data_IF_187644363040
#
_entry.id   IF_187644363040
#
_cell.length_a   1.000
_cell.length_b   1.000
_cell.length_c   1.000
_cell.angle_alpha   90.00
_cell.angle_beta   90.00
_cell.angle_gamma   90.00
#
_symmetry.space_group_name_H-M   'P 1'
#
loop_
_entity.id
_entity.type
_entity.pdbx_description
1 polymer ?
#
# COMPACT_ATOMS: atom_id res chain seq x y z
N UNK A 1 46.09 23.50 41.17
CA UNK A 1 45.09 23.21 40.36
C UNK A 1 45.39 23.34 39.09
N UNK A 2 45.45 22.42 38.03
CA UNK A 2 46.03 22.48 36.73
C UNK A 2 44.81 22.70 35.65
N UNK A 3 45.27 24.09 35.12
CA UNK A 3 44.12 25.16 34.06
C UNK A 3 44.31 24.07 32.98
N UNK A 4 43.00 23.38 32.62
CA UNK A 4 42.15 22.51 31.47
C UNK A 4 43.44 22.92 30.24
N UNK A 5 43.69 22.44 29.64
CA UNK A 5 44.41 22.82 27.84
C UNK A 5 43.19 23.21 27.36
N UNK A 6 43.50 24.86 26.67
CA UNK A 6 42.44 25.55 25.75
C UNK A 6 42.51 24.33 24.53
N UNK A 7 40.77 23.90 24.01
CA UNK A 7 40.74 22.95 23.12
C UNK A 7 40.75 24.38 22.05
N UNK A 8 41.45 24.55 21.18
CA UNK A 8 41.46 25.06 20.28
C UNK A 8 40.29 24.62 19.26
N UNK A 9 39.04 25.11 19.10
CA UNK A 9 38.52 24.77 18.01
C UNK A 9 38.85 24.54 16.37
N UNK A 10 38.63 23.17 16.36
CA UNK A 10 38.64 22.84 14.46
C UNK A 10 38.36 23.73 13.66
N UNK A 11 39.09 24.50 12.59
CA UNK A 11 38.34 25.38 11.86
C UNK A 11 37.41 24.45 10.80
N UNK A 12 36.09 25.21 11.00
CA UNK A 12 35.10 24.97 9.96
C UNK A 12 35.42 24.05 8.66
N UNK A 13 36.16 25.01 8.15
CA UNK A 13 37.18 24.69 6.45
C UNK A 13 37.49 22.57 6.71
N UNK A 14 38.38 22.26 7.94
CA UNK A 14 38.37 21.10 8.39
C UNK A 14 37.68 20.24 8.15
N UNK A 15 36.24 20.90 9.14
CA UNK A 15 35.49 19.46 9.57
C UNK A 15 34.74 19.67 8.53
N UNK A 16 34.37 20.44 7.27
CA UNK A 16 33.75 20.12 6.35
C UNK A 16 34.59 19.07 5.41
N UNK A 17 36.28 19.16 5.07
CA UNK A 17 36.82 17.83 4.56
C UNK A 17 36.81 16.94 5.53
N UNK A 18 36.97 16.94 7.19
CA UNK A 18 36.25 15.72 7.41
C UNK A 18 34.94 14.73 7.14
N UNK A 19 34.27 15.88 6.83
CA UNK A 19 32.48 15.52 6.43
C UNK A 19 32.41 14.67 5.70
N UNK A 20 33.02 15.27 4.17
CA UNK A 20 33.81 14.86 2.69
C UNK A 20 34.02 13.36 3.18
N UNK A 21 35.44 13.39 3.74
CA UNK A 21 36.13 12.33 3.79
C UNK A 21 35.60 10.62 4.69
N UNK A 22 34.21 10.79 5.14
CA UNK A 22 33.77 10.01 6.30
C UNK A 22 32.58 9.11 5.20
N UNK A 23 33.45 7.54 5.19
CA UNK A 23 32.52 7.13 4.19
C UNK A 23 31.04 5.92 5.15
N UNK A 24 31.09 6.07 6.61
CA UNK A 24 30.81 5.40 7.42
C UNK A 24 29.66 6.28 8.10
N UNK A 25 28.84 5.91 8.01
CA UNK A 25 27.53 7.01 8.47
C UNK A 25 27.72 6.81 10.82
N UNK A 26 28.16 6.09 10.88
CA UNK A 26 28.76 5.96 12.24
C UNK A 26 29.49 6.65 12.92
N UNK A 27 30.57 7.17 12.15
CA UNK A 27 31.56 7.92 11.93
C UNK A 27 30.64 9.55 12.21
N UNK A 28 30.24 9.11 11.10
CA UNK A 28 29.42 10.97 10.96
C UNK A 28 28.49 10.94 12.24
N UNK A 29 28.06 10.23 12.89
CA UNK A 29 26.80 10.67 13.71
C UNK A 29 27.49 10.72 15.32
N UNK A 30 28.49 9.44 15.61
CA UNK A 30 29.38 10.06 16.60
C UNK A 30 30.08 11.57 16.81
N UNK A 31 30.27 12.14 15.29
CA UNK A 31 31.28 13.41 14.95
C UNK A 31 29.86 14.16 14.88
N UNK A 32 28.86 14.17 14.97
CA UNK A 32 27.44 14.99 15.37
C UNK A 32 27.22 14.97 16.72
N UNK A 33 27.24 14.36 17.20
CA UNK A 33 27.07 14.32 18.66
C UNK A 33 28.24 14.88 19.55
N UNK A 34 29.19 14.67 19.30
CA UNK A 34 30.86 15.70 20.06
C UNK A 34 30.69 16.62 19.61
N UNK A 35 30.08 17.22 18.27
CA UNK A 35 30.59 18.91 18.16
C UNK A 35 29.50 19.54 17.50
N UNK A 36 28.56 20.75 18.27
CA UNK A 36 27.44 21.25 17.65
C UNK A 36 27.25 22.14 16.43
N UNK A 37 28.90 22.31 15.94
CA UNK A 37 29.02 22.46 14.59
C UNK A 37 28.76 21.67 13.55
N UNK A 38 29.25 20.48 13.93
CA UNK A 38 28.46 19.53 13.13
C UNK A 38 27.72 19.31 12.61
N UNK A 39 26.68 18.94 14.05
CA UNK A 39 25.31 20.01 13.40
C UNK A 39 24.22 20.72 12.23
N UNK A 40 25.77 21.89 12.71
CA UNK A 40 25.73 22.76 11.53
C UNK A 40 25.50 22.92 10.45
N UNK A 41 26.63 22.02 10.12
CA UNK A 41 27.37 21.32 8.80
C UNK A 41 26.82 20.47 8.43
N UNK A 42 26.04 19.65 8.68
CA UNK A 42 24.86 18.58 8.21
C UNK A 42 24.01 18.99 8.20
N UNK A 43 23.19 19.78 9.09
CA UNK A 43 22.16 21.00 8.47
C UNK A 43 22.33 21.73 7.20
N UNK A 44 23.70 22.20 6.60
CA UNK A 44 23.83 22.87 5.99
C UNK A 44 24.11 22.22 4.30
N UNK A 45 24.38 20.55 4.70
CA UNK A 45 24.57 19.93 3.50
C UNK A 45 23.80 18.26 4.15
N UNK A 46 22.58 18.46 3.82
CA UNK A 46 21.63 17.46 4.28
C UNK A 46 21.65 16.50 3.24
N UNK A 47 21.76 17.04 2.03
CA UNK A 47 22.08 16.00 0.94
C UNK A 47 23.59 14.53 1.07
N UNK A 48 24.36 15.38 1.75
CA UNK A 48 25.74 14.39 1.79
C UNK A 48 25.76 13.06 3.09
N UNK A 49 24.49 13.39 3.63
CA UNK A 49 24.28 12.75 4.81
C UNK A 49 23.37 11.69 4.21
N UNK A 50 22.62 11.72 3.18
CA UNK A 50 21.93 10.59 2.72
C UNK A 50 22.87 9.70 1.74
N UNK A 51 24.01 10.66 0.94
CA UNK A 51 24.92 9.87 -0.01
C UNK A 51 25.53 8.89 0.55
N UNK A 52 25.66 9.14 2.03
CA UNK A 52 26.99 8.18 2.77
C UNK A 52 25.96 7.06 3.56
N UNK A 53 24.88 7.86 3.48
CA UNK A 53 23.94 6.41 4.24
C UNK A 53 23.14 5.56 3.06
N UNK A 54 23.03 5.69 1.89
CA UNK A 54 22.54 5.26 0.86
C UNK A 54 23.95 4.22 0.67
N UNK A 55 25.23 5.06 0.33
CA UNK A 55 26.46 4.12 0.29
C UNK A 55 26.44 2.89 1.19
N UNK A 56 26.43 3.64 2.66
CA UNK A 56 26.23 2.33 3.57
C UNK A 56 25.52 1.22 3.44
N UNK A 57 24.11 1.66 3.62
CA UNK A 57 23.04 1.07 2.80
C UNK A 57 23.11 -0.08 1.80
N UNK A 58 23.78 0.22 0.54
CA UNK A 58 24.20 -0.59 -0.29
C UNK A 58 24.93 -2.08 -0.20
N UNK A 59 25.54 -1.34 0.44
CA UNK A 59 27.26 -2.67 0.63
C UNK A 59 26.27 -3.12 2.08
N UNK A 60 25.15 -3.25 2.99
CA UNK A 60 24.77 -3.82 3.66
C UNK A 60 23.82 -4.76 3.25
N UNK A 61 23.24 -4.19 2.64
CA UNK A 61 22.06 -5.07 1.28
C UNK A 61 22.89 -6.25 0.73
N UNK A 62 24.05 -5.77 0.44
CA UNK A 62 24.86 -6.89 -0.39
C UNK A 62 25.33 -7.74 0.58
N UNK A 63 25.66 -7.73 1.55
CA UNK A 63 26.61 -8.23 2.85
C UNK A 63 25.21 -9.50 3.07
N UNK A 64 24.19 -8.97 3.26
CA UNK A 64 22.86 -9.82 4.15
C UNK A 64 22.46 -10.46 2.27
N UNK A 65 22.52 -10.14 1.15
CA UNK A 65 22.76 -11.18 0.06
C UNK A 65 23.28 -12.34 0.33
N UNK A 66 24.76 -12.16 0.34
CA UNK A 66 25.48 -12.72 0.26
C UNK A 66 25.76 -13.54 1.77
N UNK A 67 25.11 -13.29 2.96
CA UNK A 67 25.18 -14.31 4.17
C UNK A 67 23.67 -14.99 3.47
N UNK A 68 23.13 -14.76 2.87
CA UNK A 68 22.13 -15.50 2.44
C UNK A 68 22.05 -16.83 1.53
N UNK A 69 23.42 -16.19 1.07
CA UNK A 69 23.31 -17.40 -0.12
C UNK A 69 24.61 -18.45 0.31
N UNK A 70 25.07 -18.01 1.32
CA UNK A 70 25.99 -18.94 2.28
C UNK A 70 25.26 -19.91 3.28
N UNK A 71 24.07 -19.40 3.82
CA UNK A 71 23.14 -19.48 4.69
C UNK A 71 22.36 -20.93 3.84
N UNK A 72 22.08 -20.50 2.40
CA UNK A 72 21.05 -21.13 1.57
C UNK A 72 22.36 -22.58 1.08
N UNK A 73 23.15 -22.05 0.61
CA UNK A 73 24.11 -23.13 0.24
C UNK A 73 24.50 -24.44 1.46
N UNK A 74 24.94 -23.63 2.85
CA UNK A 74 24.96 -24.22 3.93
C UNK A 74 23.80 -25.49 4.49
N UNK A 75 22.77 -25.01 4.40
CA UNK A 75 21.12 -25.46 4.55
C UNK A 75 21.69 -26.84 3.29
N UNK A 76 21.97 -26.59 2.14
CA UNK A 76 21.62 -27.68 0.92
C UNK A 76 22.42 -28.46 1.13
N UNK A 77 24.01 -27.74 1.89
CA UNK A 77 24.75 -29.70 1.89
C UNK A 77 24.92 -30.21 3.05
N UNK A 78 24.03 -29.66 4.14
CA UNK A 78 23.92 -29.85 6.03
C UNK A 78 22.23 -30.68 5.98
N UNK A 79 21.94 -31.01 4.67
CA UNK A 79 20.48 -31.31 5.02
C UNK A 79 20.22 -32.46 6.41
N UNK A 80 21.60 -33.07 6.62
CA UNK A 80 21.40 -34.26 7.61
C UNK A 80 22.16 -34.10 9.09
N UNK A 81 21.92 -33.40 10.01
CA UNK A 81 22.45 -33.21 11.22
C UNK A 81 23.43 -32.27 11.37
N UNK A 82 23.70 -31.41 10.44
CA UNK A 82 24.77 -30.43 11.17
C UNK A 82 24.34 -29.63 12.05
N UNK A 83 25.42 -29.25 12.80
CA UNK A 83 24.85 -28.14 14.03
C UNK A 83 25.09 -26.61 13.18
N UNK A 84 23.88 -25.84 12.91
CA UNK A 84 24.24 -25.06 12.22
C UNK A 84 25.38 -23.88 13.11
N UNK A 85 26.48 -22.80 12.01
CA UNK A 85 27.44 -22.39 12.94
C UNK A 85 26.27 -21.23 13.56
N UNK A 86 26.75 -20.93 14.84
CA UNK A 86 26.16 -19.91 15.30
C UNK A 86 26.97 -18.66 14.95
N UNK A 87 26.33 -17.90 13.85
CA UNK A 87 26.83 -16.95 13.25
C UNK A 87 25.69 -15.67 14.19
N UNK A 88 26.50 -16.14 15.16
CA UNK A 88 25.59 -14.70 16.48
C UNK A 88 25.49 -13.35 15.94
N UNK A 89 24.50 -13.10 16.42
CA UNK A 89 24.10 -11.50 16.01
C UNK A 89 24.67 -10.60 16.48
N UNK A 90 26.09 -10.53 15.82
CA UNK A 90 26.41 -8.99 15.80
C UNK A 90 25.94 -7.95 14.52
N UNK A 91 24.20 -8.01 14.39
CA UNK A 91 24.39 -6.54 13.60
C UNK A 91 24.20 -6.20 14.46
N UNK A 92 25.36 -4.68 14.27
CA UNK A 92 25.88 -3.88 14.76
C UNK A 92 24.57 -2.60 14.58
N UNK A 93 24.07 -2.16 15.66
CA UNK A 93 22.89 -1.21 15.33
C UNK A 93 23.87 -0.11 14.56
N UNK A 94 23.14 0.24 13.53
CA UNK A 94 23.37 1.13 12.51
C UNK A 94 22.68 2.67 13.38
N UNK A 95 24.09 3.52 13.03
CA UNK A 95 23.45 4.98 13.64
C UNK A 95 21.99 4.84 12.92
N UNK A 96 21.35 5.65 12.62
CA UNK A 96 19.98 6.25 12.66
C UNK A 96 20.41 7.54 12.12
N UNK A 97 20.72 7.25 10.28
CA UNK A 97 20.71 8.22 9.52
C UNK A 97 19.27 8.74 9.09
N UNK A 98 18.57 9.54 9.04
CA UNK A 98 16.87 9.32 8.78
C UNK A 98 17.07 8.83 7.58
N UNK A 99 16.28 7.64 7.65
CA UNK A 99 15.84 6.61 6.38
C UNK A 99 14.96 7.55 5.47
N UNK A 100 14.52 7.13 4.44
CA UNK A 100 13.95 7.67 3.06
C UNK A 100 12.22 7.91 3.98
N UNK A 101 12.12 7.08 4.81
CA UNK A 101 10.71 6.81 5.69
C UNK A 101 11.04 8.20 6.13
N UNK A 102 11.48 8.15 7.00
CA UNK A 102 11.80 9.20 7.83
C UNK A 102 11.42 11.11 7.32
N UNK A 103 12.37 10.71 6.48
CA UNK A 103 12.56 11.82 5.19
C UNK A 103 10.70 12.66 4.98
N UNK A 104 10.19 11.40 4.21
CA UNK A 104 8.93 11.51 4.28
C UNK A 104 7.92 12.05 4.87
N UNK A 105 8.35 11.70 6.07
CA UNK A 105 7.24 12.22 7.25
C UNK A 105 7.78 13.52 7.89
N UNK A 106 8.70 13.70 8.15
CA UNK A 106 9.56 15.15 8.77
C UNK A 106 9.81 16.43 7.73
N UNK A 107 10.09 16.01 6.08
CA UNK A 107 10.92 17.08 5.51
C UNK A 107 10.24 17.50 4.24
N UNK A 108 10.22 18.64 4.18
CA UNK A 108 8.75 19.49 2.99
C UNK A 108 9.28 18.75 1.55
N UNK A 109 8.26 18.59 0.41
CA UNK A 109 8.74 17.96 -0.95
C UNK A 109 9.89 17.95 -1.80
N UNK A 110 10.38 19.54 -1.54
CA UNK A 110 11.37 19.82 -2.67
C UNK A 110 12.37 18.50 -1.94
N UNK A 111 12.40 18.67 -0.58
CA UNK A 111 14.03 17.93 0.32
C UNK A 111 13.68 16.27 -0.51
N UNK A 112 12.33 16.25 -0.52
CA UNK A 112 12.04 14.99 -0.63
C UNK A 112 12.18 13.81 -2.07
N UNK A 113 11.69 15.61 -3.12
CA UNK A 113 12.79 14.89 -4.24
C UNK A 113 13.66 14.71 -4.77
N UNK A 114 14.86 16.02 -4.34
CA UNK A 114 16.74 15.76 -4.25
C UNK A 114 16.77 14.51 -3.21
N UNK A 115 16.54 14.10 -2.02
CA UNK A 115 16.75 12.97 -2.01
C UNK A 115 16.62 11.50 -2.56
N UNK A 116 15.27 11.01 -2.90
CA UNK A 116 14.89 10.52 -3.88
C UNK A 116 15.39 9.95 -5.04
N UNK A 117 15.87 11.36 -5.78
CA UNK A 117 17.15 11.34 -6.95
C UNK A 117 18.67 10.77 -6.55
N UNK A 118 18.77 10.82 -5.00
CA UNK A 118 20.20 10.01 -4.52
C UNK A 118 19.93 8.88 -4.13
N UNK A 119 18.47 8.49 -4.01
CA UNK A 119 18.19 6.88 -3.95
C UNK A 119 18.50 6.20 -5.18
N UNK A 120 17.39 7.18 -6.26
CA UNK A 120 17.64 6.56 -7.71
C UNK A 120 19.06 6.31 -8.18
N UNK A 121 19.67 6.99 -7.73
CA UNK A 121 20.89 7.10 -8.62
C UNK A 121 22.19 5.62 -8.25
N UNK A 122 21.46 5.55 -6.59
CA UNK A 122 22.57 4.80 -6.13
C UNK A 122 22.09 3.59 -5.75
N UNK A 123 20.31 3.22 -5.62
CA UNK A 123 19.82 1.90 -5.57
C UNK A 123 19.87 1.27 -6.36
N UNK A 124 20.09 1.93 -7.55
CA UNK A 124 18.61 1.30 -9.07
C UNK A 124 17.29 1.24 -8.71
N UNK A 125 16.39 1.09 -9.57
CA UNK A 125 14.88 1.67 -9.32
C UNK A 125 14.67 0.55 -8.33
N UNK A 126 14.36 -0.51 -8.72
CA UNK A 126 14.48 -2.44 -8.00
C UNK A 126 14.43 -1.73 -6.62
N UNK A 127 15.21 -1.09 -5.72
CA UNK A 127 15.12 -1.22 -4.19
C UNK A 127 14.30 -0.28 -4.09
N UNK A 128 13.96 0.76 -4.05
CA UNK A 128 13.33 1.66 -3.68
C UNK A 128 11.85 1.24 -2.82
N UNK A 129 11.77 -0.04 -3.22
CA UNK A 129 10.38 -0.33 -2.48
C UNK A 129 10.78 -1.29 -1.00
N UNK A 130 11.81 -1.05 -0.78
CA UNK A 130 12.86 -2.04 0.47
C UNK A 130 12.16 -1.71 2.17
N UNK A 131 11.57 -2.47 2.63
CA UNK A 131 11.42 -2.32 3.77
C UNK A 131 12.27 -1.67 4.61
N UNK A 132 12.34 -0.49 5.41
CA UNK A 132 13.68 0.04 6.34
C UNK A 132 13.91 -0.67 7.40
N UNK A 133 14.53 -1.44 8.23
CA UNK A 133 14.68 -2.42 8.94
C UNK A 133 14.32 -2.29 10.58
N UNK A 134 14.29 -1.08 10.55
CA UNK A 134 13.64 -0.91 11.99
C UNK A 134 12.03 -0.68 12.16
N UNK A 135 11.15 -0.07 11.02
CA UNK A 135 10.01 -0.12 11.31
C UNK A 135 9.25 -1.18 10.52
N UNK A 136 9.84 -1.89 9.17
CA UNK A 136 9.38 -2.43 8.44
C UNK A 136 8.15 -1.88 7.21
N UNK A 137 8.59 -0.41 7.69
CA UNK A 137 7.42 0.80 6.63
C UNK A 137 8.32 1.00 5.31
N UNK A 138 7.36 0.83 3.70
CA UNK A 138 7.67 1.14 3.25
C UNK A 138 8.34 3.27 2.62
N UNK A 139 8.61 3.14 1.52
CA UNK A 139 8.23 5.10 1.59
C UNK A 139 6.76 4.67 1.54
N UNK A 140 6.24 4.09 0.02
CA UNK A 140 4.64 4.76 0.68
C UNK A 140 3.39 4.66 1.68
N UNK A 141 4.13 3.52 2.51
CA UNK A 141 3.15 3.43 3.59
C UNK A 141 3.58 4.30 4.52
N UNK A 142 4.92 4.92 4.41
CA UNK A 142 4.91 6.51 5.34
C UNK A 142 4.02 7.73 4.62
N UNK A 143 4.07 7.74 3.54
CA UNK A 143 3.52 8.90 2.74
C UNK A 143 1.79 8.77 3.24
N UNK A 144 1.33 7.76 2.61
CA UNK A 144 0.06 7.30 3.12
C UNK A 144 -0.16 7.64 4.45
N UNK A 145 0.62 7.06 5.97
CA UNK A 145 0.42 7.32 6.78
C UNK A 145 0.36 8.96 7.31
N UNK A 146 1.10 9.82 6.80
CA UNK A 146 1.12 11.43 6.66
C UNK A 146 0.22 12.17 5.93
N UNK A 147 -0.84 11.21 4.69
CA UNK A 147 -1.57 12.01 4.37
C UNK A 147 -0.87 12.48 3.21
N UNK A 148 0.33 12.66 2.64
CA UNK A 148 1.27 13.11 1.90
C UNK A 148 1.12 12.88 0.37
N UNK A 149 -0.82 13.04 0.14
CA UNK A 149 -0.62 12.56 -1.22
C UNK A 149 0.06 13.40 -2.88
N UNK A 150 0.65 14.61 -2.10
CA UNK A 150 1.85 15.34 -3.10
C UNK A 150 3.01 14.07 -3.31
N UNK A 151 3.57 13.54 -1.78
CA UNK A 151 4.55 12.43 -1.98
C UNK A 151 4.15 11.10 -2.61
N UNK A 152 2.74 10.84 -2.57
CA UNK A 152 2.11 9.76 -3.18
C UNK A 152 2.06 9.65 -5.16
N UNK A 153 2.02 10.98 -5.63
CA UNK A 153 2.00 11.35 -6.91
C UNK A 153 3.39 11.49 -7.13
N UNK A 154 4.61 11.94 -6.43
CA UNK A 154 5.89 11.86 -7.01
C UNK A 154 6.29 10.00 -6.61
N UNK A 155 6.39 9.63 -5.42
CA UNK A 155 7.04 8.35 -5.39
C UNK A 155 5.62 7.76 -6.92
N UNK A 156 4.65 7.40 -7.94
CA UNK A 156 4.12 7.44 -8.48
C UNK A 156 4.75 7.52 -9.62
N UNK A 157 5.05 8.68 -10.13
CA UNK A 157 6.22 9.23 -10.88
C UNK A 157 7.47 8.64 -11.15
N UNK A 158 7.97 7.93 -10.12
CA UNK A 158 9.16 7.55 -9.76
C UNK A 158 9.41 5.87 -9.66
N UNK A 159 7.30 5.42 -10.68
CA UNK A 159 7.78 3.74 -10.90
C UNK A 159 7.46 3.28 -9.72
N UNK A 160 7.06 3.99 -8.44
CA UNK A 160 7.33 2.88 -7.06
C UNK A 160 6.55 1.93 -7.30
N UNK A 161 6.55 0.40 -6.02
CA UNK A 161 5.23 -0.44 -6.67
C UNK A 161 4.72 -0.02 -5.71
N UNK A 162 3.14 0.12 -5.37
CA UNK A 162 2.55 0.09 -4.15
C UNK A 162 1.46 -1.31 -3.82
N UNK A 163 2.10 -2.47 -4.54
CA UNK A 163 1.31 -3.35 -4.35
C UNK A 163 2.49 -4.25 -3.18
N UNK A 164 3.10 -3.44 -2.62
CA UNK A 164 4.76 -4.11 -1.51
C UNK A 164 3.48 -4.19 -0.28
N UNK A 165 4.02 -5.48 0.32
CA UNK A 165 2.79 -5.81 1.24
C UNK A 165 3.16 -4.78 2.94
N UNK A 166 2.43 -3.94 2.61
CA UNK A 166 2.45 -3.43 4.50
C UNK A 166 2.17 -4.14 5.60
N UNK A 167 2.93 -4.43 5.82
CA UNK A 167 3.16 -5.05 7.27
C UNK A 167 2.61 -4.79 8.58
N UNK A 168 2.43 -3.66 8.01
CA UNK A 168 1.18 -2.64 9.08
C UNK A 168 -0.16 -3.12 9.23
N UNK A 169 -0.52 -3.30 8.40
CA UNK A 169 -2.23 -3.92 7.65
C UNK A 169 -2.08 -5.39 8.91
N UNK A 170 -2.63 -5.16 10.56
CA UNK A 170 -3.07 -6.54 10.92
C UNK A 170 -3.63 -7.40 10.35
N UNK A 171 -2.73 -8.22 10.04
CA UNK A 171 -3.19 -9.68 8.79
C UNK A 171 -4.90 -10.06 9.57
N UNK A 172 -5.19 -9.83 10.39
CA UNK A 172 -6.56 -9.72 11.63
C UNK A 172 -7.53 -8.86 10.71
N UNK A 173 -7.17 -7.66 10.69
CA UNK A 173 -8.21 -7.08 9.70
C UNK A 173 -8.43 -7.11 8.28
N UNK A 174 -7.01 -6.96 7.95
CA UNK A 174 -7.13 -7.74 6.05
C UNK A 174 -7.87 -8.80 6.01
N UNK A 175 -7.69 -10.07 6.87
CA UNK A 175 -8.37 -11.18 6.41
C UNK A 175 -9.91 -11.19 6.80
N UNK A 176 -10.28 -10.27 7.37
CA UNK A 176 -11.30 -9.98 8.15
C UNK A 176 -12.64 -9.33 6.67
N UNK A 177 -11.65 -8.50 5.88
CA UNK A 177 -12.08 -7.88 5.06
C UNK A 177 -12.18 -8.16 3.61
N UNK A 178 -11.10 -8.58 3.71
CA UNK A 178 -11.03 -10.41 1.88
C UNK A 178 -12.02 -11.09 2.35
N UNK A 179 -12.36 -11.89 3.73
CA UNK A 179 -13.60 -12.60 3.90
C UNK A 179 -14.93 -11.59 3.78
N UNK A 180 -14.74 -10.89 3.91
CA UNK A 180 -16.20 -10.27 3.83
C UNK A 180 -16.54 -10.40 2.57
N UNK A 181 -15.80 -9.90 1.52
CA UNK A 181 -16.04 -9.69 -0.32
C UNK A 181 -16.12 -10.30 -0.75
N UNK A 182 -15.32 -11.72 0.06
CA UNK A 182 -15.67 -13.33 -0.88
C UNK A 182 -16.88 -13.87 -0.45
N UNK A 183 -17.47 -13.30 0.83
CA UNK A 183 -19.12 -13.69 1.14
C UNK A 183 -20.12 -12.88 0.29
N UNK A 184 -19.63 -11.64 -0.90
CA UNK A 184 -20.36 -10.76 -1.49
C UNK A 184 -20.45 -11.90 -3.17
N UNK A 185 -19.73 -12.87 -3.44
CA UNK A 185 -19.88 -13.47 -4.39
C UNK A 185 -18.31 -12.88 -5.76
N UNK A 186 -17.20 -12.05 -5.12
CA UNK A 186 -16.25 -11.69 -5.61
C UNK A 186 -14.99 -12.94 -5.70
N UNK A 187 -14.80 -13.58 -6.58
CA UNK A 187 -13.81 -14.36 -6.21
C UNK A 187 -12.65 -13.75 -6.40
N UNK A 188 -11.65 -13.29 -4.93
CA UNK A 188 -10.47 -12.99 -5.33
C UNK A 188 -9.55 -13.42 -5.65
N UNK A 189 -8.36 -13.40 -6.37
CA UNK A 189 -7.33 -14.11 -6.36
C UNK A 189 -6.77 -13.24 -5.70
N UNK A 190 -6.04 -14.15 -4.74
CA UNK A 190 -5.07 -13.75 -3.52
C UNK A 190 -4.49 -12.32 -4.25
N UNK A 191 -3.70 -12.51 -5.67
CA UNK A 191 -3.07 -11.20 -6.44
C UNK A 191 -3.70 -10.00 -6.83
N UNK A 192 -5.12 -9.99 -6.46
CA UNK A 192 -6.17 -8.75 -6.66
C UNK A 192 -6.49 -8.42 -5.11
N UNK A 193 -6.26 -8.42 -4.42
CA UNK A 193 -6.22 -7.75 -3.18
C UNK A 193 -4.93 -7.08 -2.74
N UNK A 194 -3.70 -7.37 -3.23
CA UNK A 194 -2.74 -6.61 -2.79
C UNK A 194 -2.96 -5.07 -4.20
N UNK A 195 -3.20 -4.95 -4.92
CA UNK A 195 -3.98 -3.23 -5.27
C UNK A 195 -4.74 -2.81 -4.53
N UNK A 196 -5.31 -3.00 -3.68
CA UNK A 196 -5.90 -2.63 -3.05
C UNK A 196 -5.64 -2.49 -1.64
N UNK A 197 -4.54 -2.76 -0.91
CA UNK A 197 -3.97 -2.74 0.42
C UNK A 197 -3.84 -1.24 0.62
N UNK A 198 -2.86 -0.28 -0.50
CA UNK A 198 -2.56 0.91 -0.23
C UNK A 198 -4.20 1.84 0.01
N UNK A 199 -4.98 1.70 -0.63
CA UNK A 199 -6.41 2.14 -0.73
C UNK A 199 -6.98 1.92 0.96
N UNK A 200 -6.81 0.53 1.31
CA UNK A 200 -7.16 0.12 2.59
C UNK A 200 -6.52 0.71 3.67
N UNK A 201 -5.20 1.05 3.41
CA UNK A 201 -4.24 1.42 4.47
C UNK A 201 -4.61 3.13 4.80
N UNK A 202 -4.84 3.55 3.65
CA UNK A 202 -5.55 5.19 3.56
C UNK A 202 -6.73 5.65 4.13
N UNK A 203 -7.62 4.74 3.68
CA UNK A 203 -8.72 4.65 4.64
C UNK A 203 -8.77 4.38 6.24
N UNK A 204 -8.04 3.32 6.70
CA UNK A 204 -7.75 3.14 8.34
C UNK A 204 -7.18 4.10 8.33
N UNK A 205 -6.36 4.91 8.15
CA UNK A 205 -5.66 6.20 8.66
C UNK A 205 -6.27 7.49 8.28
N UNK A 206 -7.91 7.39 8.03
CA UNK A 206 -8.54 8.55 7.85
C UNK A 206 -7.75 9.64 6.78
N UNK A 207 -7.61 9.33 5.80
CA UNK A 207 -6.60 9.91 4.75
C UNK A 207 -7.29 9.45 3.55
N UNK A 208 -8.45 10.74 3.52
CA UNK A 208 -9.37 10.56 2.24
C UNK A 208 -8.89 10.87 0.71
N UNK A 209 -7.74 12.12 0.86
CA UNK A 209 -7.13 12.20 -0.70
C UNK A 209 -6.22 11.13 -1.09
N UNK A 210 -5.56 10.40 -0.44
CA UNK A 210 -4.87 9.93 -0.29
C UNK A 210 -5.55 8.21 -1.00
N UNK A 211 -6.44 7.87 -0.37
CA UNK A 211 -7.72 6.94 -0.63
C UNK A 211 -8.32 7.37 -2.19
N UNK A 212 -8.72 8.41 -2.24
CA UNK A 212 -8.89 9.03 -3.63
C UNK A 212 -7.59 8.92 -4.72
N UNK A 213 -6.72 8.98 -4.17
CA UNK A 213 -5.23 9.03 -5.47
C UNK A 213 -5.60 7.39 -5.72
N UNK A 214 -5.58 6.67 -4.92
CA UNK A 214 -5.07 5.23 -5.45
C UNK A 214 -6.89 4.58 -5.91
N UNK A 215 -7.46 5.17 -5.67
CA UNK A 215 -9.20 4.44 -6.22
C UNK A 215 -9.07 5.35 -7.80
N UNK A 216 -8.70 6.45 -7.66
CA UNK A 216 -8.81 6.92 -9.46
C UNK A 216 -7.82 6.04 -10.26
N UNK A 217 -6.72 5.53 -9.62
CA UNK A 217 -5.34 4.60 -9.82
C UNK A 217 -5.81 3.33 -10.09
N UNK A 218 -6.79 3.10 -10.02
CA UNK A 218 -7.72 1.56 -10.18
C UNK A 218 -8.35 1.67 -11.62
N UNK A 219 -7.85 2.16 -12.42
CA UNK A 219 -7.97 2.08 -13.64
C UNK A 219 -8.19 0.46 -14.40
N UNK A 220 -9.06 0.15 -15.02
CA UNK A 220 -9.39 -1.53 -15.43
C UNK A 220 -9.97 -2.19 -14.17
N UNK A 221 -9.70 -1.78 -13.35
CA UNK A 221 -10.19 -2.80 -12.28
C UNK A 221 -11.69 -2.38 -11.55
N UNK A 222 -12.69 -3.00 -12.33
CA UNK A 222 -14.20 -2.44 -11.61
C UNK A 222 -14.46 -3.08 -10.74
N UNK A 223 -14.47 -4.68 -10.49
CA UNK A 223 -14.41 -5.23 -9.25
C UNK A 223 -14.05 -4.62 -7.47
N UNK A 224 -12.71 -3.97 -8.27
CA UNK A 224 -11.85 -2.98 -7.20
C UNK A 224 -12.35 -2.15 -6.89
N UNK A 225 -12.56 -0.97 -7.91
CA UNK A 225 -13.29 0.20 -7.57
C UNK A 225 -15.02 -0.05 -6.86
N UNK A 226 -15.76 -0.97 -6.80
CA UNK A 226 -16.80 -1.72 -5.91
C UNK A 226 -16.27 -1.99 -5.16
N UNK A 227 -15.10 -2.72 -4.56
CA UNK A 227 -14.68 -2.87 -3.49
C UNK A 227 -14.54 -1.53 -2.36
N UNK A 228 -13.44 -1.18 -3.47
CA UNK A 228 -12.65 0.03 -2.26
C UNK A 228 -14.24 1.11 -2.04
N UNK A 229 -15.43 1.38 -2.74
CA UNK A 229 -16.47 2.42 -2.39
C UNK A 229 -17.06 1.41 -0.76
N UNK A 230 -17.33 -0.66 -1.39
CA UNK A 230 -17.94 -1.01 -0.13
C UNK A 230 -17.18 -0.75 1.05
N UNK A 231 -15.76 -0.50 1.12
CA UNK A 231 -14.67 -0.82 1.89
C UNK A 231 -14.61 0.94 2.91
N UNK A 232 -15.09 1.65 1.89
CA UNK A 232 -15.06 3.13 2.54
C UNK A 232 -16.54 3.23 3.55
N UNK A 233 -17.27 2.52 3.34
CA UNK A 233 -18.74 2.50 3.71
C UNK A 233 -18.74 1.58 5.12
N UNK A 234 -17.71 0.76 4.62
CA UNK A 234 -17.57 -0.17 6.34
C UNK A 234 -16.24 0.27 7.58
N UNK A 235 -15.95 0.97 6.48
CA UNK A 235 -14.99 2.02 7.50
C UNK A 235 -15.78 3.40 7.99
N UNK A 236 -17.06 3.40 8.00
CA UNK A 236 -18.08 4.60 8.45
C UNK A 236 -17.19 5.99 7.69
N UNK A 237 -16.58 5.89 6.61
CA UNK A 237 -16.44 7.21 5.78
C UNK A 237 -17.33 7.43 4.91
N UNK A 238 -18.08 8.16 5.43
CA UNK A 238 -19.50 8.70 4.77
C UNK A 238 -19.16 9.71 3.55
N UNK A 239 -18.02 10.60 3.78
CA UNK A 239 -17.81 11.72 2.56
C UNK A 239 -16.94 10.83 1.45
N UNK A 240 -16.19 9.96 1.87
CA UNK A 240 -15.67 9.61 0.83
C UNK A 240 -16.54 8.13 0.10
N UNK A 241 -17.45 7.65 0.71
CA UNK A 241 -18.24 6.66 0.31
C UNK A 241 -19.36 7.54 -0.79
N UNK A 242 -20.02 8.82 -0.57
CA UNK A 242 -20.59 9.18 -1.51
C UNK A 242 -19.65 10.16 -2.49
N UNK A 243 -18.86 10.45 -2.29
CA UNK A 243 -17.77 10.69 -3.91
C UNK A 243 -17.57 9.65 -4.39
N UNK A 244 -17.54 8.27 -4.19
CA UNK A 244 -17.17 7.25 -4.61
C UNK A 244 -17.85 6.78 -5.54
N UNK A 245 -19.45 6.99 -5.02
CA UNK A 245 -20.49 6.70 -5.89
C UNK A 245 -20.79 6.62 -6.73
N UNK A 246 -20.68 8.02 -7.66
CA UNK A 246 -20.65 8.04 -9.12
C UNK A 246 -19.91 7.00 -10.15
N UNK A 247 -18.95 6.48 -9.89
CA UNK A 247 -17.48 5.33 -10.02
C UNK A 247 -18.65 4.20 -10.10
N UNK A 248 -19.36 3.48 -9.15
CA UNK A 248 -19.80 2.60 -9.29
C UNK A 248 -21.14 2.45 -9.32
N UNK A 249 -21.84 3.21 -9.65
CA UNK A 249 -23.62 3.12 -9.93
C UNK A 249 -23.86 2.36 -10.79
N UNK A 250 -22.94 2.14 -12.09
CA UNK A 250 -23.45 1.22 -13.12
C UNK A 250 -23.32 -0.40 -12.69
N UNK A 251 -22.83 -0.72 -11.85
CA UNK A 251 -22.31 -1.74 -11.28
C UNK A 251 -23.52 -2.16 -10.59
N UNK A 252 -24.02 -1.59 -9.71
CA UNK A 252 -25.21 -1.31 -8.41
C UNK A 252 -26.43 -2.16 -9.38
N UNK A 253 -26.49 -1.39 -10.42
CA UNK A 253 -27.80 -1.40 -11.10
C UNK A 253 -28.14 -3.06 -12.01
N UNK A 254 -26.56 -3.88 -12.12
CA UNK A 254 -26.85 -4.87 -12.47
C UNK A 254 -26.77 -6.48 -11.55
N UNK A 255 -26.45 -5.86 -10.08
CA UNK A 255 -26.45 -7.06 -9.33
C UNK A 255 -26.84 -7.02 -7.96
N UNK A 256 -28.67 -7.35 -7.97
CA UNK A 256 -29.07 -7.49 -6.89
C UNK A 256 -28.11 -7.93 -5.10
N UNK A 257 -27.75 -8.70 -5.31
CA UNK A 257 -26.87 -9.11 -3.82
C UNK A 257 -26.06 -7.84 -3.33
N UNK A 258 -25.26 -7.25 -4.37
CA UNK A 258 -24.23 -5.97 -4.05
C UNK A 258 -25.38 -5.01 -3.91
N UNK A 259 -26.41 -4.76 -4.67
CA UNK A 259 -27.61 -3.78 -4.02
C UNK A 259 -27.57 -3.67 -2.26
N UNK A 260 -28.01 -4.77 -2.39
CA UNK A 260 -28.81 -5.38 -0.96
C UNK A 260 -27.60 -5.46 -0.05
N UNK A 261 -26.30 -5.18 -0.17
CA UNK A 261 -25.18 -5.16 0.81
C UNK A 261 -24.83 -3.96 0.64
N UNK A 262 -24.90 -2.77 -0.20
CA UNK A 262 -24.74 -1.52 0.00
C UNK A 262 -25.61 -0.46 0.52
N UNK A 263 -26.85 -1.01 0.39
CA UNK A 263 -28.11 -0.99 1.31
C UNK A 263 -27.66 -1.17 2.96
N UNK A 264 -27.70 -2.13 2.82
CA UNK A 264 -27.25 -3.09 4.39
C UNK A 264 -26.07 -2.22 5.17
N UNK A 265 -25.28 -1.98 4.09
CA UNK A 265 -23.68 -0.74 4.34
C UNK A 265 -24.71 0.12 5.39
N UNK A 266 -25.26 1.01 3.74
CA UNK A 266 -25.90 2.45 4.20
C UNK A 266 -26.22 2.59 5.15
N UNK A 267 -27.23 1.74 5.46
CA UNK A 267 -28.44 1.17 6.99
C UNK A 267 -27.81 1.41 8.17
N UNK A 268 -25.90 0.33 8.43
CA UNK A 268 -25.70 0.03 9.66
C UNK A 268 -24.78 1.37 10.33
N UNK A 269 -24.77 2.33 8.86
CA UNK A 269 -23.92 3.28 9.34
C UNK A 269 -25.03 4.85 9.15
N UNK A 270 -26.07 4.82 9.51
CA UNK A 270 -27.02 5.74 9.15
C UNK A 270 -27.24 6.58 8.13
N UNK A 271 -26.38 6.68 7.54
CA UNK A 271 -26.35 7.21 6.40
C UNK A 271 -27.63 7.81 5.04
N UNK A 272 -28.54 8.32 5.38
CA UNK A 272 -29.88 9.09 4.47
C UNK A 272 -28.78 8.94 3.23
N UNK A 273 -28.49 9.85 3.19
CA UNK A 273 -27.50 10.81 1.83
C UNK A 273 -27.30 9.34 1.21
N UNK A 274 -26.10 8.48 1.69
CA UNK A 274 -26.37 7.09 0.70
C UNK A 274 -27.33 6.20 0.17
N UNK A 275 -28.22 6.05 1.71
CA UNK A 275 -29.43 5.19 1.23
C UNK A 275 -30.18 5.69 0.03
N UNK A 276 -30.73 7.19 0.25
CA UNK A 276 -31.35 8.02 -1.12
C UNK A 276 -30.56 7.52 -2.50
N UNK A 277 -29.32 7.81 -2.32
CA UNK A 277 -28.31 7.72 -3.75
C UNK A 277 -28.53 6.64 -4.52
N UNK A 278 -28.40 5.54 -3.32
CA UNK A 278 -28.27 3.78 -3.41
C UNK A 278 -30.04 3.74 -4.60
N UNK A 279 -30.70 3.94 -3.49
CA UNK A 279 -32.20 3.45 -3.96
C UNK A 279 -32.34 4.76 -5.03
N UNK A 280 -32.19 5.69 -5.72
CA UNK A 280 -32.41 6.35 -6.48
C UNK A 280 -31.63 5.70 -8.06
N UNK A 281 -30.19 5.05 -7.31
CA UNK A 281 -29.93 4.65 -8.60
C UNK A 281 -30.48 3.29 -9.39
N UNK A 282 -30.46 2.28 -8.40
CA UNK A 282 -31.76 1.01 -8.26
C UNK A 282 -33.47 1.51 -9.62
N UNK A 283 -33.84 2.52 -9.15
CA UNK A 283 -34.48 2.69 -9.78
C UNK A 283 -34.78 3.14 -11.10
N UNK A 284 -33.86 3.94 -11.12
CA UNK A 284 -33.42 4.54 -12.72
C UNK A 284 -32.56 3.17 -13.80
N UNK A 285 -32.00 2.03 -13.11
CA UNK A 285 -31.63 1.04 -13.66
C UNK A 285 -33.05 -0.14 -14.09
N UNK A 286 -33.84 0.00 -13.17
CA UNK A 286 -35.22 -0.39 -13.30
C UNK A 286 -35.67 0.06 -14.75
N UNK A 287 -35.90 1.43 -14.74
CA UNK A 287 -36.74 1.96 -16.01
C UNK A 287 -35.86 1.79 -17.17
N UNK A 288 -34.14 1.49 -17.25
CA UNK A 288 -33.77 1.43 -18.30
C UNK A 288 -33.73 -0.18 -18.93
N UNK A 289 -33.98 -1.47 -18.04
CA UNK A 289 -34.24 -2.42 -18.48
C UNK A 289 -35.69 -2.79 -19.20
N UNK A 290 -36.80 -2.40 -18.22
CA UNK A 290 -38.07 -1.80 -18.75
C UNK A 290 -38.11 -1.09 -20.78
N UNK A 291 -37.66 -0.13 -20.78
CA UNK A 291 -37.42 0.14 -21.94
C UNK A 291 -36.48 -0.38 -23.27
N UNK A 292 -35.99 -1.08 -22.70
CA UNK A 292 -35.16 -1.85 -23.44
C UNK A 292 -36.29 -3.26 -24.02
N UNK A 293 -36.91 -3.74 -23.63
CA UNK A 293 -38.12 -5.07 -23.60
C UNK A 293 -39.14 -4.03 -24.78
N UNK A 294 -39.30 -3.39 -24.26
CA UNK A 294 -40.73 -2.70 -25.15
C UNK A 294 -40.15 -2.24 -26.96
N UNK A 295 -38.98 -2.29 -26.66
CA UNK A 295 -38.39 -1.73 -27.92
C UNK A 295 -37.87 -3.02 -29.23
N UNK A 296 -37.90 -4.12 -28.45
CA UNK A 296 -37.62 -5.19 -28.94
C UNK A 296 -39.06 -6.22 -29.75
N UNK A 297 -40.20 -5.73 -29.44
CA UNK A 297 -41.43 -6.35 -30.39
C UNK A 297 -41.26 -5.50 -31.95
N UNK A 298 -40.44 -5.44 -32.67
CA UNK A 298 -40.44 -4.67 -34.33
C UNK A 298 -40.29 -5.35 -34.78
N UNK A 299 -38.58 -6.58 -34.72
CA UNK A 299 -38.55 -7.27 -35.22
C UNK A 299 -39.17 -8.60 -35.38
N UNK A 300 -39.95 -8.69 -36.57
CA UNK A 300 -40.41 -9.91 -37.29
C UNK A 300 -39.96 -10.44 -38.41
N UNK A 301 -39.17 -11.67 -38.38
CA UNK A 301 -39.19 -12.16 -38.84
C UNK A 301 -38.57 -12.06 -40.42
N UNK A 302 -37.37 -12.98 -40.41
CA UNK A 302 -36.99 -13.85 -41.22
C UNK A 302 -36.49 -15.64 -40.97
N UNK A 303 -37.37 -16.09 -41.24
CA UNK A 303 -37.04 -17.87 -40.87
C UNK A 303 -35.84 -18.44 -41.43
N UNK A 304 -34.88 -18.65 -40.45
CA UNK A 304 -34.12 -19.52 -41.07
C UNK A 304 -34.01 -21.31 -40.26
N UNK A 305 -34.99 -21.87 -40.86
CA UNK A 305 -34.87 -23.28 -40.94
C UNK A 305 -33.33 -23.83 -40.43
N UNK A 306 -32.94 -24.87 -39.64
CA UNK A 306 -31.85 -25.37 -39.66
C UNK A 306 -32.06 -26.46 -38.17
N UNK A 307 -31.69 -27.82 -38.78
CA UNK A 307 -32.43 -28.72 -38.01
C UNK A 307 -30.82 -29.50 -37.49
N UNK A 308 -31.52 -29.99 -36.06
CA UNK A 308 -31.05 -31.04 -35.37
C UNK A 308 -29.54 -31.03 -35.18
N UNK A 309 -28.97 -31.13 -34.40
CA UNK A 309 -28.67 -32.29 -33.54
C UNK A 309 -27.82 -32.34 -32.10
N UNK A 310 -28.64 -33.38 -31.43
CA UNK A 310 -28.35 -34.10 -30.41
C UNK A 310 -27.03 -33.46 -29.57
N UNK A 311 -26.94 -33.47 -27.65
CA UNK A 311 -25.95 -34.20 -27.15
C UNK A 311 -26.62 -33.96 -25.81
N UNK A 312 -27.31 -34.80 -25.18
CA UNK A 312 -27.05 -35.49 -23.62
C UNK A 312 -27.03 -34.62 -22.62
N UNK A 313 -27.78 -35.05 -21.37
CA UNK A 313 -28.26 -34.14 -20.40
C UNK A 313 -26.97 -34.52 -19.16
N UNK A 314 -27.01 -33.56 -18.28
CA UNK A 314 -26.57 -33.45 -17.27
C UNK A 314 -27.25 -33.32 -16.18
N UNK A 315 -28.21 -34.03 -15.16
CA UNK A 315 -29.02 -34.01 -14.30
C UNK A 315 -28.23 -33.37 -13.04
N UNK A 316 -27.98 -32.50 -12.79
CA UNK A 316 -27.55 -31.75 -10.99
C UNK A 316 -28.47 -31.58 -10.29
N UNK A 317 -28.78 -32.29 -9.29
CA UNK A 317 -29.41 -32.48 -8.28
C UNK A 317 -29.70 -30.98 -7.16
N UNK A 318 -30.76 -30.40 -6.85
CA UNK A 318 -31.18 -29.57 -5.66
C UNK A 318 -30.21 -29.45 -4.53
N UNK A 319 -29.86 -28.91 -4.44
CA UNK A 319 -29.30 -28.46 -2.68
C UNK A 319 -29.61 -26.98 -2.47
N UNK A 320 -31.14 -27.38 -1.66
CA UNK A 320 -31.46 -26.12 -1.16
C UNK A 320 -30.80 -25.56 0.41
N UNK A 321 -29.65 -25.00 0.32
CA UNK A 321 -28.76 -24.53 1.28
C UNK A 321 -29.18 -23.16 1.61
N UNK A 322 -30.74 -22.94 2.72
CA UNK A 322 -31.03 -21.45 2.77
C UNK A 322 -30.40 -21.45 4.08
N UNK A 323 -29.05 -20.58 4.11
CA UNK A 323 -28.23 -20.24 4.89
C UNK A 323 -29.39 -18.55 5.66
N UNK A 324 -29.47 -18.96 7.23
CA UNK A 324 -30.10 -17.79 7.67
C UNK A 324 -28.89 -17.20 7.94
N UNK A 325 -29.32 -15.63 7.39
CA UNK A 325 -28.31 -14.94 7.56
C UNK A 325 -28.23 -14.04 8.89
N UNK A 326 -27.40 -14.48 9.88
CA UNK A 326 -26.96 -14.23 11.63
C UNK A 326 -26.76 -12.26 10.92
N UNK A 327 -27.26 -11.62 11.71
CA UNK A 327 -27.31 -10.09 11.64
C UNK A 327 -25.89 -9.93 13.16
N UNK A 328 -25.29 -10.18 13.34
CA UNK A 328 -24.16 -9.77 14.11
C UNK A 328 -24.30 -8.05 14.48
N UNK A 329 -24.70 -7.94 15.58
CA UNK A 329 -24.81 -6.42 15.83
C UNK A 329 -23.71 -6.20 16.35
N UNK A 330 -23.03 -5.01 15.87
CA UNK A 330 -21.36 -4.44 16.18
C UNK A 330 -21.46 -3.82 17.78
N UNK A 331 -20.73 -3.74 18.84
CA UNK A 331 -20.28 -2.79 19.90
C UNK A 331 -18.95 -2.48 19.29
#
# INVERSE_FOLDING_TARGET
>A
MASQPLRTALPVELLYRVVDQVRNPTDLANLSCTCSTMNSIVNSKPLRLYEIDAEFHSERLERRMFNKRVDEHWIRQHRYGGIAPDISKDLERPPTVPSLVHVIRTRPLEHIKEVLQIFQTKFNRKNMNCKFSKELTTPAEAAIRSGRVDVLRLLAEHNFDFTVNFDSLERSNMTRLEKAYENIGFRSGADSFELVRPYLLALLCGQDESALFFFENLENLFNYKFYAWYLAVQTRNEKLAIQLFPSIKRYLVNSSAVQKAALNSAVSINSHELIHSILAAVDKGSQIEARNDNTNEGFHGDHYDSSSDSSEGYSSDDSDDSGMTRIFAWN
#
